data_IF_235795907430
#
_entry.id   IF_235795907430
#
_cell.length_a   1.000
_cell.length_b   1.000
_cell.length_c   1.000
_cell.angle_alpha   90.00
_cell.angle_beta   90.00
_cell.angle_gamma   90.00
#
_symmetry.space_group_name_H-M   'P 1'
#
loop_
_entity.id
_entity.type
_entity.pdbx_description
1 polymer ?
#
# COMPACT_ATOMS: atom_id res chain seq x y z
N UNK A 1 -2.69 33.83 2.75
CA UNK A 1 -1.57 33.55 1.54
C UNK A 1 -2.55 34.99 0.56
N UNK A 2 -1.65 35.56 -0.18
CA UNK A 2 -2.01 36.34 -1.35
C UNK A 2 -1.44 35.87 -2.58
N UNK A 3 -2.54 34.95 -3.01
CA UNK A 3 -1.65 34.43 -4.94
C UNK A 3 -2.86 35.46 -6.05
N UNK A 4 -1.59 35.59 -6.99
CA UNK A 4 -2.28 35.68 -8.12
C UNK A 4 -2.76 35.20 -9.54
N UNK A 5 -2.85 33.76 -9.06
CA UNK A 5 -3.30 32.69 -9.82
C UNK A 5 -3.48 31.36 -9.11
N UNK A 6 -4.17 30.49 -9.58
CA UNK A 6 -4.07 29.30 -9.05
C UNK A 6 -3.49 28.51 -8.69
N UNK A 7 -2.24 28.88 -9.87
CA UNK A 7 -0.85 28.07 -9.70
C UNK A 7 0.26 28.43 -8.65
N UNK A 8 -0.15 29.59 -8.12
CA UNK A 8 0.61 30.31 -6.92
C UNK A 8 0.30 29.25 -5.62
N UNK A 9 -1.23 29.75 -5.44
CA UNK A 9 -1.98 28.90 -4.48
C UNK A 9 -1.59 27.15 -4.58
N UNK A 10 -1.55 26.49 -5.20
CA UNK A 10 -1.41 25.23 -5.60
C UNK A 10 -0.03 24.89 -4.96
N UNK A 11 1.24 26.05 -5.48
CA UNK A 11 2.79 25.73 -5.32
C UNK A 11 2.57 26.07 -3.90
N UNK A 12 1.73 27.27 -2.80
CA UNK A 12 2.05 27.49 -1.29
C UNK A 12 1.41 26.49 -0.94
N UNK A 13 0.36 26.06 -1.63
CA UNK A 13 -0.21 24.88 -0.71
C UNK A 13 0.79 23.41 -0.50
N UNK A 14 1.66 23.33 -1.77
CA UNK A 14 2.36 22.07 -1.61
C UNK A 14 3.46 22.26 -0.52
N UNK A 15 3.90 23.81 -0.75
CA UNK A 15 5.33 24.25 0.00
C UNK A 15 4.93 24.11 1.66
N UNK A 16 3.51 24.79 2.10
CA UNK A 16 2.96 24.67 3.36
C UNK A 16 2.82 22.94 3.75
N UNK A 17 2.44 22.14 2.69
CA UNK A 17 2.59 20.67 2.99
C UNK A 17 4.05 20.15 3.32
N UNK A 18 4.80 20.70 2.27
CA UNK A 18 6.24 19.48 2.79
C UNK A 18 6.78 20.73 3.94
N UNK A 19 6.60 21.70 4.32
CA UNK A 19 7.17 22.51 5.52
C UNK A 19 6.59 21.59 6.78
N UNK A 20 5.18 21.10 7.21
CA UNK A 20 5.01 20.19 8.20
C UNK A 20 5.34 18.79 8.17
N UNK A 21 5.76 18.09 9.17
CA UNK A 21 5.53 16.60 9.15
C UNK A 21 4.97 15.97 9.57
N UNK A 22 3.50 15.84 7.76
CA UNK A 22 2.60 15.37 8.00
C UNK A 22 3.09 13.63 7.92
N UNK A 23 1.40 12.96 8.86
CA UNK A 23 1.93 11.72 8.62
C UNK A 23 0.52 10.80 7.70
N UNK A 24 1.33 9.91 7.21
CA UNK A 24 0.16 8.86 6.50
C UNK A 24 0.35 9.75 5.23
N UNK A 25 -0.83 9.23 4.58
CA UNK A 25 -0.77 9.54 2.69
C UNK A 25 -1.33 11.05 3.15
N UNK A 26 -1.47 11.78 3.68
CA UNK A 26 -1.79 13.16 3.52
C UNK A 26 -1.09 13.62 2.38
N UNK A 27 -1.64 14.57 1.44
CA UNK A 27 -0.77 15.24 -0.05
C UNK A 27 -1.90 16.24 -0.24
N UNK A 28 -1.08 17.20 -0.77
CA UNK A 28 -2.21 18.13 -1.79
C UNK A 28 -1.87 17.20 -3.53
N UNK A 29 -2.78 16.77 -4.15
CA UNK A 29 -2.09 16.45 -5.24
C UNK A 29 -1.52 17.57 -6.05
N UNK A 30 -0.82 17.30 -6.46
CA UNK A 30 -0.08 18.35 -7.75
C UNK A 30 -0.95 17.68 -8.99
N UNK A 31 0.16 18.21 -10.03
CA UNK A 31 -0.77 17.92 -11.46
C UNK A 31 -0.09 16.37 -12.26
N UNK A 32 1.11 16.04 -11.67
CA UNK A 32 1.51 14.77 -11.99
C UNK A 32 0.78 13.73 -11.49
N UNK A 33 0.89 13.90 -10.24
CA UNK A 33 0.11 12.78 -9.26
C UNK A 33 -1.45 12.42 -9.58
N UNK A 34 -2.14 13.45 -10.27
CA UNK A 34 -3.38 13.67 -10.67
C UNK A 34 -3.73 13.20 -11.81
N UNK A 35 -2.82 12.81 -12.81
CA UNK A 35 -2.62 12.29 -13.96
C UNK A 35 -2.21 11.20 -13.43
N UNK A 36 -1.33 10.51 -13.25
CA UNK A 36 -1.24 9.04 -12.65
C UNK A 36 -2.42 8.39 -11.58
N UNK A 37 -2.75 8.75 -11.01
CA UNK A 37 -3.74 8.80 -9.99
C UNK A 37 -5.13 8.49 -11.12
N UNK A 38 -5.56 9.47 -11.69
CA UNK A 38 -6.38 9.36 -12.94
C UNK A 38 -6.40 8.41 -13.76
N UNK A 39 -4.79 8.00 -14.42
CA UNK A 39 -4.81 6.82 -15.12
C UNK A 39 -5.11 5.00 -14.83
N UNK A 40 -4.23 5.02 -13.56
CA UNK A 40 -5.06 4.09 -12.34
C UNK A 40 -6.44 3.87 -12.26
N UNK A 41 -6.84 4.69 -12.03
CA UNK A 41 -8.74 4.83 -12.09
C UNK A 41 -8.88 3.83 -12.89
N UNK A 42 -8.81 4.80 -13.95
CA UNK A 42 -9.31 4.39 -15.38
C UNK A 42 -9.37 2.76 -15.24
N UNK A 43 -7.61 2.78 -15.43
CA UNK A 43 -7.55 1.11 -15.66
C UNK A 43 -8.20 0.03 -14.92
N UNK A 44 -8.49 0.76 -13.79
CA UNK A 44 -9.29 -0.19 -12.24
C UNK A 44 -10.50 -0.43 -12.86
N UNK A 45 -11.58 1.19 -13.49
CA UNK A 45 -12.59 0.58 -14.37
C UNK A 45 -12.69 -0.49 -15.42
N UNK A 46 -11.56 -0.57 -16.27
CA UNK A 46 -11.52 -0.72 -17.55
C UNK A 46 -11.92 -2.21 -17.03
N UNK A 47 -10.64 -2.83 -16.47
CA UNK A 47 -10.57 -4.18 -15.30
C UNK A 47 -11.79 -4.49 -14.38
N UNK A 48 -12.82 -3.77 -14.73
CA UNK A 48 -13.47 -4.19 -13.69
C UNK A 48 -13.71 -4.39 -11.95
N UNK A 49 -12.50 -3.91 -11.65
CA UNK A 49 -11.96 -3.78 -10.32
C UNK A 49 -12.57 -3.23 -9.51
N UNK A 50 -13.40 -2.05 -10.12
CA UNK A 50 -14.29 -1.03 -8.81
C UNK A 50 -15.06 -0.65 -10.06
N UNK A 51 -16.71 0.09 -9.27
CA UNK A 51 -17.40 0.62 -10.26
C UNK A 51 -17.00 2.22 -10.53
N UNK A 52 -18.31 2.53 -11.27
CA UNK A 52 -18.04 4.05 -12.25
C UNK A 52 -18.79 4.76 -10.61
N UNK A 53 -19.12 4.28 -9.72
CA UNK A 53 -19.53 4.90 -8.51
C UNK A 53 -18.66 4.60 -7.29
N UNK A 54 -17.25 4.61 -7.40
CA UNK A 54 -16.20 4.50 -6.38
C UNK A 54 -16.34 6.24 -6.43
N UNK A 55 -15.80 6.49 -4.59
CA UNK A 55 -15.90 7.62 -4.77
C UNK A 55 -14.85 8.03 -5.17
N UNK A 56 -13.41 8.27 -5.30
CA UNK A 56 -12.11 8.19 -5.59
C UNK A 56 -12.65 9.14 -7.31
N UNK A 57 -12.75 7.98 -7.60
CA UNK A 57 -13.23 7.77 -9.47
C UNK A 57 -14.15 9.10 -9.99
N UNK A 58 -14.88 9.43 -8.86
CA UNK A 58 -16.21 10.45 -8.99
C UNK A 58 -15.45 11.80 -8.71
N UNK A 59 -14.33 11.88 -7.81
CA UNK A 59 -14.10 13.10 -7.38
C UNK A 59 -12.95 13.47 -9.11
N UNK A 60 -12.28 11.89 -9.54
CA UNK A 60 -10.89 12.35 -10.64
C UNK A 60 -11.73 12.58 -11.75
N UNK A 61 -13.42 12.46 -12.03
CA UNK A 61 -13.99 12.67 -12.94
C UNK A 61 -14.66 14.02 -12.98
N UNK A 62 -14.59 14.17 -11.70
CA UNK A 62 -15.55 15.74 -11.78
C UNK A 62 -14.59 16.68 -12.95
N UNK A 63 -15.99 17.18 -13.88
CA UNK A 63 -15.47 18.43 -14.53
C UNK A 63 -14.39 19.27 -14.12
N UNK A 64 -14.99 19.69 -13.20
CA UNK A 64 -14.20 21.26 -12.57
C UNK A 64 -12.86 20.47 -12.20
N UNK A 65 -12.81 19.61 -11.61
CA UNK A 65 -11.47 18.96 -11.57
C UNK A 65 -10.70 18.81 -12.46
N UNK A 66 -11.21 18.32 -13.53
CA UNK A 66 -10.60 18.09 -14.50
C UNK A 66 -9.73 19.20 -15.11
N UNK A 67 -10.99 20.46 -16.02
CA UNK A 67 -10.68 21.81 -15.90
C UNK A 67 -9.60 22.85 -15.40
N UNK A 68 -9.64 22.30 -13.94
CA UNK A 68 -8.64 22.84 -13.06
C UNK A 68 -7.40 22.41 -13.26
N UNK A 69 -7.38 21.18 -13.28
CA UNK A 69 -5.45 20.14 -13.38
C UNK A 69 -5.49 20.48 -14.97
N UNK A 70 -6.15 20.42 -15.83
CA UNK A 70 -5.94 20.68 -17.25
C UNK A 70 -5.74 22.05 -17.53
N UNK A 71 -5.94 23.48 -16.94
CA UNK A 71 -5.00 24.50 -17.04
C UNK A 71 -3.96 24.51 -16.13
N UNK A 72 -3.79 23.58 -15.12
CA UNK A 72 -2.55 23.57 -14.51
C UNK A 72 -1.51 23.26 -15.27
N UNK A 73 -1.48 22.29 -15.80
CA UNK A 73 -0.73 21.26 -16.82
C UNK A 73 -0.16 22.22 -17.90
N UNK A 74 -1.08 22.91 -18.19
CA UNK A 74 -0.75 23.61 -19.89
C UNK A 74 0.80 24.07 -20.17
N UNK A 75 1.99 24.32 -19.22
CA UNK A 75 3.29 25.05 -18.86
C UNK A 75 4.29 23.62 -17.96
N UNK A 76 3.64 22.20 -18.14
CA UNK A 76 4.42 21.29 -17.75
C UNK A 76 4.44 20.15 -18.60
N UNK A 77 5.73 19.47 -18.87
CA UNK A 77 6.08 18.34 -19.78
C UNK A 77 5.61 17.61 -18.80
N UNK A 78 4.88 16.86 -18.84
CA UNK A 78 4.34 15.34 -18.20
C UNK A 78 5.42 14.28 -18.53
N UNK A 79 5.97 14.02 -17.78
CA UNK A 79 7.36 12.84 -17.62
C UNK A 79 6.50 11.91 -17.09
N UNK A 80 5.51 10.74 -18.03
CA UNK A 80 5.45 9.08 -17.24
C UNK A 80 6.93 8.56 -17.02
N UNK A 81 7.58 9.00 -15.84
CA UNK A 81 8.41 7.87 -15.40
C UNK A 81 7.70 6.64 -14.48
N UNK A 82 7.37 5.40 -15.75
CA UNK A 82 7.07 4.44 -14.75
C UNK A 82 8.86 4.33 -14.03
N UNK A 83 8.48 4.30 -13.16
CA UNK A 83 9.42 3.80 -12.24
C UNK A 83 8.80 2.21 -11.88
N UNK A 84 9.22 1.42 -12.52
CA UNK A 84 9.29 -0.25 -12.58
C UNK A 84 10.09 -0.41 -11.57
N UNK A 85 9.88 -0.28 -10.60
CA UNK A 85 11.22 -0.62 -9.38
C UNK A 85 10.23 -2.39 -9.10
N UNK A 86 10.65 -3.15 -10.11
CA UNK A 86 10.34 -4.94 -10.22
C UNK A 86 10.18 -5.33 -9.21
N UNK A 87 10.12 -6.79 -9.27
CA UNK A 87 10.37 -7.58 -7.85
C UNK A 87 11.89 -8.62 -8.35
N UNK A 88 12.46 -8.73 -7.80
CA UNK A 88 14.00 -9.76 -8.02
C UNK A 88 13.73 -10.93 -7.17
N UNK A 89 14.02 -12.06 -8.04
CA UNK A 89 13.85 -13.28 -6.78
C UNK A 89 15.20 -13.92 -7.36
N UNK A 90 15.54 -15.14 -6.39
CA UNK A 90 17.07 -15.73 -6.31
C UNK A 90 17.26 -16.86 -5.53
N UNK A 91 18.00 -17.81 -5.96
CA UNK A 91 18.44 -18.65 -4.56
C UNK A 91 19.64 -18.13 -3.91
N UNK A 92 19.71 -17.90 -2.97
CA UNK A 92 20.87 -18.19 -1.84
C UNK A 92 21.00 -19.24 -1.14
N UNK A 93 22.19 -20.06 -0.60
CA UNK A 93 21.99 -21.64 0.11
C UNK A 93 20.83 -21.89 0.06
N UNK A 94 20.20 -21.88 1.39
CA UNK A 94 18.90 -22.56 1.41
C UNK A 94 17.79 -21.67 1.47
N UNK A 95 17.69 -20.80 1.25
CA UNK A 95 16.65 -19.67 1.16
C UNK A 95 16.20 -18.93 -0.43
N UNK A 96 15.07 -19.33 -1.02
CA UNK A 96 14.65 -18.83 -2.10
C UNK A 96 14.36 -17.31 -1.12
N UNK A 97 14.92 -16.09 -2.30
CA UNK A 97 14.53 -15.01 -2.09
C UNK A 97 13.87 -13.95 -2.65
N UNK A 98 12.88 -13.36 -2.34
CA UNK A 98 11.79 -12.59 -3.21
C UNK A 98 12.23 -10.74 -2.67
N UNK A 99 12.45 -10.19 -4.26
CA UNK A 99 12.71 -8.55 -3.07
C UNK A 99 11.17 -8.21 -4.24
N UNK A 100 10.65 -7.28 -3.19
CA UNK A 100 9.75 -6.45 -3.47
C UNK A 100 9.45 -4.99 -3.65
N UNK A 101 10.04 -4.22 -4.40
CA UNK A 101 10.36 -3.15 -4.05
C UNK A 101 8.88 -1.99 -4.16
N UNK A 102 7.87 -2.57 -4.86
CA UNK A 102 6.55 -1.97 -4.64
C UNK A 102 5.44 -3.32 -4.77
N UNK A 103 3.87 -2.87 -4.41
CA UNK A 103 3.37 -3.41 -4.65
C UNK A 103 2.25 -2.76 -5.39
N UNK A 104 2.89 -2.11 -6.72
CA UNK A 104 2.12 -1.57 -7.50
C UNK A 104 1.04 -2.91 -8.24
N UNK A 105 -0.28 -2.52 -8.55
CA UNK A 105 -1.35 -3.67 -8.89
C UNK A 105 -0.95 -4.49 -10.39
N UNK A 106 0.44 -3.83 -10.79
CA UNK A 106 0.74 -4.63 -12.46
C UNK A 106 1.69 -5.46 -11.92
N UNK A 107 1.88 -5.86 -10.53
CA UNK A 107 3.01 -7.14 -10.40
C UNK A 107 2.16 -8.16 -10.08
N UNK A 108 0.58 -7.98 -9.95
CA UNK A 108 0.42 -9.71 -9.97
C UNK A 108 1.17 -10.07 -11.12
N UNK A 109 1.07 -9.75 -13.02
CA UNK A 109 1.44 -10.45 -13.55
C UNK A 109 3.17 -10.98 -13.70
N UNK A 110 3.62 -9.89 -12.27
CA UNK A 110 5.19 -10.50 -12.37
C UNK A 110 4.87 -12.06 -11.19
N UNK A 111 3.89 -12.20 -10.62
CA UNK A 111 3.51 -13.20 -9.78
C UNK A 111 3.55 -14.72 -10.24
N UNK A 112 3.34 -14.62 -11.68
CA UNK A 112 3.35 -15.65 -12.42
C UNK A 112 4.81 -16.62 -12.88
N UNK A 113 5.86 -15.20 -13.15
CA UNK A 113 6.88 -15.46 -13.13
C UNK A 113 8.10 -16.34 -11.76
N UNK A 114 7.25 -15.51 -10.57
CA UNK A 114 7.85 -16.24 -9.00
C UNK A 114 7.01 -17.43 -9.48
N UNK A 115 5.93 -17.94 -9.44
CA UNK A 115 5.53 -19.07 -9.76
C UNK A 115 6.14 -20.38 -10.39
N UNK A 116 6.93 -19.72 -11.32
CA UNK A 116 7.53 -20.42 -12.58
C UNK A 116 8.83 -20.67 -11.78
N UNK A 117 9.87 -19.71 -11.21
CA UNK A 117 10.69 -20.10 -10.61
C UNK A 117 10.98 -20.69 -9.32
N UNK A 118 9.78 -20.76 -8.68
CA UNK A 118 9.37 -21.33 -7.73
C UNK A 118 9.11 -23.04 -7.60
N UNK A 119 9.07 -23.59 -8.73
CA UNK A 119 8.92 -24.70 -9.17
C UNK A 119 9.99 -25.62 -9.55
N UNK A 120 11.21 -24.83 -9.82
CA UNK A 120 12.61 -25.55 -9.67
C UNK A 120 13.24 -25.22 -8.05
N UNK A 121 12.87 -24.77 -7.60
CA UNK A 121 13.37 -24.63 -6.01
C UNK A 121 13.07 -25.61 -5.22
N UNK A 122 13.83 -26.49 -4.60
CA UNK A 122 13.68 -27.59 -3.96
C UNK A 122 13.89 -27.23 -2.25
N UNK A 123 14.30 -26.00 -2.02
CA UNK A 123 14.23 -25.82 -0.60
C UNK A 123 12.98 -25.33 0.49
N UNK A 124 12.73 -25.79 1.26
CA UNK A 124 11.84 -25.47 2.78
C UNK A 124 11.69 -23.47 2.91
N UNK A 125 12.77 -23.06 3.35
CA UNK A 125 12.95 -21.42 3.63
C UNK A 125 12.74 -20.52 2.44
N UNK A 126 12.02 -19.52 2.60
CA UNK A 126 11.94 -18.27 1.82
C UNK A 126 11.95 -17.15 2.49
N UNK A 127 12.50 -16.09 1.78
CA UNK A 127 12.92 -14.55 2.56
C UNK A 127 11.68 -13.65 1.38
N UNK A 128 11.31 -13.23 2.11
CA UNK A 128 10.22 -12.07 1.34
C UNK A 128 11.04 -10.97 2.23
N UNK A 129 11.71 -9.90 0.67
CA UNK A 129 11.74 -8.72 1.37
C UNK A 129 11.03 -7.25 0.96
N UNK A 130 10.25 -6.83 1.77
CA UNK A 130 9.82 -5.46 1.88
C UNK A 130 10.34 -4.48 2.38
N UNK A 131 11.50 -4.33 2.98
CA UNK A 131 12.37 -3.31 3.54
C UNK A 131 12.72 -2.29 3.07
N UNK A 132 12.01 -2.10 1.59
CA UNK A 132 11.91 -0.82 1.06
C UNK A 132 10.79 -0.35 0.19
N UNK A 133 9.66 -1.28 0.78
CA UNK A 133 8.82 -1.10 -0.33
C UNK A 133 7.50 -0.43 0.84
N UNK A 134 7.12 0.93 -0.16
CA UNK A 134 6.51 1.90 0.39
C UNK A 134 4.27 1.22 -0.01
N UNK A 135 4.67 0.41 -0.30
CA UNK A 135 2.81 -0.05 -0.52
C UNK A 135 2.34 -0.09 -1.79
N UNK A 136 1.34 -0.25 -2.37
CA UNK A 136 0.80 -0.45 -3.51
C UNK A 136 -0.54 -0.99 -3.01
N UNK A 137 -1.19 -2.25 -3.93
CA UNK A 137 -2.23 -2.79 -4.03
C UNK A 137 -2.34 -3.71 -2.66
N UNK A 138 -3.19 -4.00 -1.84
CA UNK A 138 -3.15 -5.32 -1.00
C UNK A 138 -3.59 -6.46 -1.65
N UNK A 139 -4.01 -6.75 -2.86
CA UNK A 139 -4.18 -7.74 -3.83
C UNK A 139 -3.17 -8.51 -4.38
N UNK A 140 -1.63 -7.66 -4.37
CA UNK A 140 -0.41 -8.35 -4.58
C UNK A 140 0.16 -9.01 -3.77
N UNK A 141 0.04 -8.72 -2.28
CA UNK A 141 0.57 -9.51 -1.24
C UNK A 141 -0.51 -10.85 -1.14
N UNK A 142 -2.03 -10.47 -1.19
CA UNK A 142 -2.51 -11.76 -0.52
C UNK A 142 -2.76 -12.62 -1.71
N UNK A 143 -2.53 -12.54 -3.15
CA UNK A 143 -2.20 -13.28 -3.86
C UNK A 143 -1.03 -14.05 -3.58
N UNK A 144 0.30 -13.19 -3.53
CA UNK A 144 1.52 -14.14 -2.87
C UNK A 144 1.15 -15.24 -1.73
N UNK A 145 0.36 -14.69 -0.78
CA UNK A 145 0.23 -15.65 0.11
C UNK A 145 -0.51 -16.79 0.00
N UNK A 146 -1.71 -16.47 -1.30
CA UNK A 146 -2.38 -17.56 -1.43
C UNK A 146 -1.62 -19.13 -1.98
N UNK A 147 -0.56 -18.18 -2.68
CA UNK A 147 0.87 -19.67 -3.55
C UNK A 147 1.27 -20.33 -2.66
N UNK A 148 2.05 -19.43 -1.51
CA UNK A 148 2.92 -19.88 -0.83
C UNK A 148 2.63 -20.77 0.83
N UNK A 149 1.47 -20.45 0.62
CA UNK A 149 0.65 -21.28 2.31
C UNK A 149 0.04 -22.54 1.69
N UNK A 150 0.18 -23.45 2.65
CA UNK A 150 -0.83 -24.85 2.52
C UNK A 150 -1.80 -24.72 3.43
N UNK A 151 -2.50 -23.32 3.88
CA UNK A 151 -3.25 -23.47 4.70
C UNK A 151 -4.19 -22.08 4.16
N UNK A 152 -5.36 -22.10 4.82
CA UNK A 152 -6.12 -20.57 4.56
C UNK A 152 -6.07 -19.61 5.42
N UNK A 153 -6.10 -18.50 5.32
CA UNK A 153 -6.03 -17.13 6.66
C UNK A 153 -6.92 -16.63 7.10
N UNK A 154 -7.40 -16.33 7.51
CA UNK A 154 -8.75 -15.12 8.27
C UNK A 154 -7.83 -14.11 9.35
N UNK A 155 -7.88 -12.75 8.85
CA UNK A 155 -7.26 -12.11 9.57
C UNK A 155 -8.05 -10.99 10.19
N UNK A 156 -8.60 -10.58 11.39
CA UNK A 156 -9.50 -9.78 11.82
C UNK A 156 -8.77 -8.39 12.55
N UNK A 157 -9.34 -7.14 12.10
CA UNK A 157 -8.46 -6.10 12.83
C UNK A 157 -9.51 -4.61 12.81
N UNK A 158 -9.68 -3.97 13.71
CA UNK A 158 -10.59 -3.15 14.32
C UNK A 158 -9.76 -1.64 13.71
N UNK A 159 -10.35 -1.02 13.00
CA UNK A 159 -10.21 -0.06 12.39
C UNK A 159 -11.11 1.17 12.66
N UNK A 160 -10.62 2.52 12.92
CA UNK A 160 -11.12 3.43 13.46
C UNK A 160 -11.13 4.39 12.32
N UNK A 161 -12.28 5.54 12.30
CA UNK A 161 -11.57 6.59 11.61
C UNK A 161 -12.65 7.63 12.86
N UNK A 162 -12.49 9.18 11.84
CA UNK A 162 -13.06 10.08 12.52
C UNK A 162 -13.89 11.32 11.27
N UNK A 163 -14.76 11.81 11.73
CA UNK A 163 -15.35 12.82 10.79
C UNK A 163 -16.54 11.95 9.47
N UNK A 164 -16.91 13.31 9.55
CA UNK A 164 -18.42 12.89 8.59
C UNK A 164 -17.74 12.47 7.02
N UNK A 165 -16.78 13.16 6.10
CA UNK A 165 -16.50 12.81 5.17
C UNK A 165 -15.78 11.86 5.27
N UNK A 166 -14.86 11.39 6.16
CA UNK A 166 -14.50 9.78 6.22
C UNK A 166 -15.47 8.74 6.21
N UNK A 167 -16.27 8.86 7.52
CA UNK A 167 -17.32 8.14 7.62
C UNK A 167 -18.23 7.71 6.20
N UNK A 168 -18.55 8.83 5.47
CA UNK A 168 -19.28 8.89 4.20
C UNK A 168 -18.39 7.73 3.06
N UNK A 169 -16.90 7.79 3.06
CA UNK A 169 -16.14 7.56 1.89
C UNK A 169 -15.83 6.02 2.67
N UNK A 170 -16.21 5.35 3.86
CA UNK A 170 -15.61 4.13 4.34
C UNK A 170 -17.22 3.73 4.04
N UNK A 171 -18.34 3.88 3.79
CA UNK A 171 -19.44 3.88 3.89
C UNK A 171 -19.82 3.15 2.56
N UNK A 172 -19.25 3.86 1.70
CA UNK A 172 -19.28 4.13 0.04
C UNK A 172 -18.81 2.42 -0.74
N UNK A 173 -17.69 2.00 0.71
CA UNK A 173 -17.40 0.52 0.05
C UNK A 173 -18.24 -0.52 0.73
N UNK A 174 -19.24 0.00 0.86
CA UNK A 174 -20.52 -1.58 1.76
C UNK A 174 -19.91 -1.63 2.77
N UNK A 175 -19.03 -1.24 3.93
CA UNK A 175 -18.94 -1.22 4.93
C UNK A 175 -19.67 -0.66 6.13
N UNK A 176 -20.11 -1.18 6.34
CA UNK A 176 -21.19 -1.44 7.80
C UNK A 176 -20.04 -0.34 9.21
N UNK A 177 -20.44 0.37 9.75
CA UNK A 177 -19.60 1.16 10.37
C UNK A 177 -20.13 1.28 12.03
N UNK A 178 -19.94 1.34 13.00
CA UNK A 178 -20.83 1.41 13.95
C UNK A 178 -20.13 3.03 14.89
N UNK A 179 -21.46 3.18 15.96
CA UNK A 179 -20.87 4.11 16.45
C UNK A 179 -20.99 5.72 15.80
N UNK A 180 -20.89 7.06 16.08
CA UNK A 180 -21.55 8.37 15.73
C UNK A 180 -21.08 9.13 14.54
N UNK A 181 -21.62 9.54 13.64
CA UNK A 181 -20.48 10.78 12.69
C UNK A 181 -19.60 11.29 13.32
N UNK A 182 -19.27 11.76 14.22
CA UNK A 182 -18.01 11.67 14.47
C UNK A 182 -16.35 11.41 14.49
N UNK A 183 -16.95 10.02 15.00
CA UNK A 183 -16.30 8.67 15.81
C UNK A 183 -16.99 7.34 15.25
N UNK A 184 -16.18 6.59 14.39
CA UNK A 184 -16.48 5.24 14.11
C UNK A 184 -15.84 4.32 14.20
N UNK A 185 -16.08 3.00 14.24
CA UNK A 185 -15.42 2.22 13.86
C UNK A 185 -15.40 0.58 13.01
N UNK A 186 -14.84 -0.15 12.25
CA UNK A 186 -15.81 -1.50 12.21
C UNK A 186 -14.33 -2.48 12.17
N UNK A 187 -14.64 -3.93 11.81
CA UNK A 187 -13.58 -4.70 11.78
C UNK A 187 -13.53 -5.04 10.38
N UNK A 188 -12.26 -4.46 10.01
CA UNK A 188 -11.77 -5.37 8.46
C UNK A 188 -11.51 -6.56 8.87
N UNK A 189 -12.13 -7.89 7.84
CA UNK A 189 -11.69 -9.14 7.76
C UNK A 189 -10.70 -9.17 6.20
N UNK A 190 -9.67 -9.79 6.25
CA UNK A 190 -8.66 -10.38 5.07
C UNK A 190 -9.04 -11.76 5.45
N UNK A 191 -9.80 -12.54 4.22
CA UNK A 191 -10.12 -13.41 4.11
C UNK A 191 -8.83 -13.99 2.67
N UNK A 192 -8.02 -15.43 3.26
CA UNK A 192 -7.13 -15.97 2.27
C UNK A 192 -7.37 -16.97 1.51
N UNK A 193 -7.72 -17.54 0.63
CA UNK A 193 -7.77 -18.99 0.69
C UNK A 193 -6.58 -19.39 -0.49
N UNK A 194 -5.81 -20.41 0.52
CA UNK A 194 -4.71 -21.05 -0.23
C UNK A 194 -4.85 -21.59 -1.82
N UNK A 195 -3.81 -21.25 -2.66
CA UNK A 195 -3.91 -22.61 -3.67
C UNK A 195 -3.16 -23.97 -3.88
N UNK A 196 -2.47 -23.58 -2.39
CA UNK A 196 -2.01 -24.79 -2.28
C UNK A 196 -0.87 -25.47 -3.08
N UNK A 197 0.30 -24.33 -3.88
CA UNK A 197 0.92 -24.92 -4.93
C UNK A 197 2.62 -24.73 -4.21
N UNK A 198 2.66 -24.07 -2.96
CA UNK A 198 3.61 -24.52 -2.18
C UNK A 198 3.35 -24.75 -0.66
N UNK A 199 3.93 -25.25 0.04
CA UNK A 199 3.91 -25.21 1.57
C UNK A 199 5.31 -25.37 2.37
N UNK A 200 5.85 -23.83 2.13
CA UNK A 200 7.18 -23.93 3.18
C UNK A 200 7.05 -23.83 4.29
N UNK A 201 7.51 -24.68 5.02
CA UNK A 201 7.90 -24.75 6.28
C UNK A 201 8.55 -23.46 7.12
N UNK A 202 9.18 -22.56 6.45
CA UNK A 202 9.78 -20.81 6.82
C UNK A 202 9.61 -20.14 6.05
N UNK A 203 8.80 -19.09 6.25
CA UNK A 203 8.56 -18.10 5.80
C UNK A 203 8.93 -16.98 6.59
N UNK A 204 10.05 -16.23 5.90
CA UNK A 204 10.87 -14.71 6.95
C UNK A 204 10.11 -13.80 5.99
N UNK A 205 10.01 -12.51 6.74
CA UNK A 205 9.57 -11.22 5.98
C UNK A 205 10.85 -10.12 6.49
N UNK A 206 11.39 -9.68 5.45
CA UNK A 206 12.43 -8.52 6.29
C UNK A 206 11.35 -7.06 5.97
N UNK A 207 11.33 -6.49 7.07
CA UNK A 207 10.63 -4.87 6.69
C UNK A 207 11.81 -4.01 7.51
N UNK A 208 11.77 -2.80 6.70
CA UNK A 208 12.21 -1.61 7.31
C UNK A 208 11.38 -0.53 8.05
N UNK A 209 11.92 1.03 7.78
CA UNK A 209 11.41 1.71 8.25
C UNK A 209 11.01 2.59 7.02
N UNK A 210 10.87 2.34 6.02
CA UNK A 210 10.31 2.45 4.18
C UNK A 210 8.63 1.32 4.82
N UNK A 211 8.80 0.52 5.10
CA UNK A 211 7.61 -0.70 4.76
C UNK A 211 6.20 0.14 5.29
N UNK A 212 5.82 0.75 4.30
CA UNK A 212 4.51 1.40 4.44
C UNK A 212 3.37 0.75 3.46
N UNK A 213 2.20 1.77 4.38
CA UNK A 213 0.90 1.25 3.46
C UNK A 213 0.35 -0.30 2.96
N UNK A 214 0.35 -0.60 1.84
CA UNK A 214 -0.06 -2.31 2.02
C UNK A 214 0.91 -2.63 2.22
N UNK A 215 2.23 -2.67 2.20
CA UNK A 215 3.24 -3.12 2.85
C UNK A 215 3.42 -3.34 4.76
N UNK A 216 2.88 -2.37 4.89
CA UNK A 216 2.71 -1.94 6.54
C UNK A 216 1.40 -3.23 6.62
N UNK A 217 0.22 -3.17 5.59
CA UNK A 217 -0.51 -4.34 5.84
C UNK A 217 -0.20 -5.95 5.66
N UNK A 218 0.68 -6.01 4.99
CA UNK A 218 1.77 -7.57 4.92
C UNK A 218 1.63 -7.59 5.79
N UNK A 219 2.89 -6.85 6.28
CA UNK A 219 3.81 -7.27 7.33
C UNK A 219 3.09 -7.24 8.86
N UNK A 220 2.31 -6.55 9.13
CA UNK A 220 1.22 -6.94 10.18
C UNK A 220 0.28 -8.00 10.13
N UNK A 221 -0.57 -8.49 8.72
CA UNK A 221 -0.96 -9.81 8.66
C UNK A 221 -0.10 -10.59 8.67
N UNK A 222 1.07 -10.89 8.30
CA UNK A 222 2.01 -12.32 8.81
C UNK A 222 2.65 -12.60 10.69
N UNK A 223 2.88 -11.07 10.66
CA UNK A 223 2.83 -11.57 12.31
C UNK A 223 1.72 -11.45 12.79
N UNK A 224 0.78 -11.40 12.79
CA UNK A 224 -0.53 -11.43 13.51
C UNK A 224 -0.97 -12.77 13.03
N UNK A 225 -0.62 -13.56 11.85
CA UNK A 225 -1.70 -14.89 11.19
C UNK A 225 -0.40 -16.07 11.55
N UNK A 226 1.02 -15.17 11.73
CA UNK A 226 1.76 -16.39 11.62
C UNK A 226 2.27 -17.07 9.90
N UNK A 227 1.78 -16.38 9.13
CA UNK A 227 2.12 -16.88 8.06
C UNK A 227 4.16 -16.50 7.28
N UNK A 228 4.23 -15.76 8.65
CA UNK A 228 5.56 -15.29 8.19
C UNK A 228 6.34 -14.75 9.81
N UNK A 229 7.79 -15.33 9.67
CA UNK A 229 8.44 -14.60 10.93
C UNK A 229 8.86 -13.42 10.12
N UNK A 230 8.37 -12.19 10.77
CA UNK A 230 8.85 -10.93 10.66
C UNK A 230 10.04 -10.35 11.28
N UNK A 231 10.94 -9.41 10.37
CA UNK A 231 12.21 -9.44 11.18
C UNK A 231 12.50 -7.95 10.43
N UNK A 232 13.57 -7.28 10.92
CA UNK A 232 14.44 -5.78 10.65
C UNK A 232 13.84 -4.75 11.39
N UNK A 233 13.32 -3.55 11.13
CA UNK A 233 13.15 -2.40 11.84
C UNK A 233 11.23 -2.29 12.04
N UNK A 234 11.08 -1.33 12.73
CA UNK A 234 9.64 -0.94 12.88
C UNK A 234 9.05 -0.14 11.33
N UNK A 235 8.02 0.00 10.77
CA UNK A 235 7.18 0.38 9.57
C UNK A 235 7.22 1.71 10.03
N UNK A 236 7.12 2.27 9.05
CA UNK A 236 6.59 3.55 8.74
C UNK A 236 4.86 3.58 8.96
N UNK A 237 3.97 2.41 8.82
CA UNK A 237 2.67 2.47 8.99
C UNK A 237 1.84 2.55 8.11
N UNK A 238 0.65 2.67 8.76
CA UNK A 238 -0.65 3.11 7.75
C UNK A 238 -0.90 2.05 6.63
N UNK A 239 -0.67 0.61 7.22
CA UNK A 239 -1.52 -0.35 6.33
C UNK A 239 -2.84 -0.88 6.69
N UNK A 240 -3.80 0.05 6.19
CA UNK A 240 -5.17 0.34 6.27
C UNK A 240 -6.37 -0.52 5.81
N UNK A 241 -6.11 -0.80 4.71
CA UNK A 241 -6.53 -1.64 3.67
C UNK A 241 -7.62 -0.99 2.84
N UNK A 242 -7.47 0.37 2.97
CA UNK A 242 -8.84 1.34 2.44
C UNK A 242 -7.75 2.09 1.39
N UNK A 243 -7.91 2.44 0.21
CA UNK A 243 -7.24 3.27 -0.63
C UNK A 243 -7.30 5.17 0.22
N UNK A 244 -6.54 5.76 -0.11
CA UNK A 244 -6.41 7.03 0.15
C UNK A 244 -7.64 8.25 -0.05
N UNK A 245 -9.16 8.72 0.76
CA UNK A 245 -9.78 9.15 0.29
C UNK A 245 -8.77 10.29 -0.71
N UNK A 246 -9.57 11.18 -2.08
CA UNK A 246 -9.84 12.13 -2.52
C UNK A 246 -11.06 12.86 -1.95
N UNK A 247 -10.64 14.44 -1.96
CA UNK A 247 -11.65 15.55 -1.41
C UNK A 247 -11.25 16.35 -2.20
N UNK A 248 -12.19 16.69 -2.70
CA UNK A 248 -11.94 18.34 -4.00
C UNK A 248 -12.55 19.33 -3.10
N UNK A 249 -11.18 20.83 -3.27
CA UNK A 249 -11.59 21.71 -2.95
C UNK A 249 -12.46 22.90 -3.52
N UNK A 250 -13.62 23.05 -2.42
CA UNK A 250 -14.58 23.95 -2.89
C UNK A 250 -14.24 25.40 -3.85
N UNK A 251 -13.70 25.61 -3.77
CA UNK A 251 -13.01 27.17 -4.75
C UNK A 251 -11.75 26.77 -5.95
N UNK A 252 -10.77 25.69 -5.78
CA UNK A 252 -10.22 25.44 -6.38
C UNK A 252 -9.71 24.49 -7.56
N UNK A 253 -10.57 23.87 -6.96
CA UNK A 253 -11.04 22.21 -7.41
C UNK A 253 -9.56 21.25 -7.52
N UNK A 254 -8.62 21.99 -6.85
CA UNK A 254 -7.58 20.91 -6.71
C UNK A 254 -8.32 19.93 -5.49
N UNK A 255 -7.71 18.53 -5.59
CA UNK A 255 -7.43 17.31 -4.38
C UNK A 255 -6.80 17.19 -3.36
N UNK A 256 -7.09 16.96 -2.36
CA UNK A 256 -6.37 16.51 -1.42
C UNK A 256 -6.55 15.37 -0.94
N UNK A 257 -5.51 14.37 -1.24
CA UNK A 257 -5.60 12.88 -0.24
C UNK A 257 -5.40 12.86 1.06
N UNK A 258 -5.80 12.19 2.06
CA UNK A 258 -5.55 11.78 3.28
C UNK A 258 -5.87 10.33 3.51
N UNK A 259 -5.57 9.37 4.63
CA UNK A 259 -6.50 8.61 5.34
C UNK A 259 -7.39 8.83 5.77
N UNK A 260 -9.19 8.49 5.26
CA UNK A 260 -10.23 8.26 5.59
C UNK A 260 -10.27 7.61 7.39
N UNK A 261 -9.44 6.79 7.66
CA UNK A 261 -9.28 5.48 8.58
C UNK A 261 -8.12 5.58 9.00
N UNK A 262 -7.56 5.07 10.42
CA UNK A 262 -6.06 4.48 11.11
C UNK A 262 -6.47 3.57 11.32
N UNK A 263 -5.44 2.51 11.65
CA UNK A 263 -5.58 1.33 12.98
C UNK A 263 -4.67 1.27 14.02
N UNK A 264 -4.57 0.64 15.08
CA UNK A 264 -3.36 0.91 16.05
C UNK A 264 -3.43 -0.48 15.99
N UNK A 265 -2.02 -0.35 16.26
CA UNK A 265 -0.56 0.62 16.43
C UNK A 265 -0.76 0.47 14.96
N UNK A 266 -0.50 2.54 14.68
CA UNK A 266 -0.34 2.60 13.61
C UNK A 266 0.93 1.93 12.67
N UNK A 267 1.88 2.03 13.53
CA UNK A 267 3.15 1.31 12.80
C UNK A 267 3.24 -0.33 12.97
N UNK A 268 3.91 -1.42 12.54
CA UNK A 268 4.28 -2.39 13.09
C UNK A 268 5.69 -2.68 13.07
N UNK A 269 5.56 -3.29 14.58
CA UNK A 269 7.07 -3.64 15.13
C UNK A 269 7.14 -5.01 14.99
N UNK A 270 8.57 -5.44 14.38
CA UNK A 270 8.89 -6.82 13.77
C UNK A 270 8.91 -7.95 15.13
N UNK A 271 9.16 -8.89 15.00
CA UNK A 271 9.20 -10.16 16.20
C UNK A 271 11.10 -9.87 16.24
N UNK A 272 11.55 -9.88 15.56
CA UNK A 272 13.04 -9.92 15.59
C UNK A 272 13.55 -8.30 15.23
N UNK A 273 14.34 -7.26 15.68
CA UNK A 273 14.65 -6.26 15.55
C UNK A 273 16.47 -6.12 15.34
N UNK A 274 16.53 -5.79 14.07
CA UNK A 274 17.89 -5.64 13.42
C UNK A 274 18.02 -4.17 12.38
N UNK A 275 19.53 -3.54 13.08
CA UNK A 275 19.59 -2.69 12.37
C UNK A 275 20.02 -2.21 11.16
N UNK A 276 20.74 -3.63 11.02
CA UNK A 276 20.87 -3.83 9.81
C UNK A 276 19.75 -4.57 8.49
N UNK A 277 19.34 -3.90 7.67
CA UNK A 277 18.53 -4.69 6.85
C UNK A 277 18.52 -5.72 5.89
N UNK A 278 20.27 -5.23 5.64
CA UNK A 278 20.46 -6.29 3.98
C UNK A 278 20.45 -7.62 4.35
N UNK A 279 19.79 -8.73 3.19
CA UNK A 279 19.75 -9.66 3.27
C UNK A 279 20.24 -10.73 3.56
N UNK A 280 22.06 -10.20 3.40
CA UNK A 280 23.12 -11.20 3.90
C UNK A 280 22.87 -11.19 5.54
N UNK A 281 22.74 -10.32 5.87
CA UNK A 281 23.25 -10.15 7.09
C UNK A 281 21.57 -10.71 8.39
N UNK A 282 20.58 -10.40 7.83
CA UNK A 282 19.47 -11.21 7.97
C UNK A 282 19.42 -12.56 8.30
N UNK A 283 20.03 -12.89 7.11
CA UNK A 283 20.20 -14.45 6.64
C UNK A 283 21.44 -15.15 7.86
N UNK A 284 22.24 -14.24 8.39
CA UNK A 284 23.18 -14.70 9.01
C UNK A 284 22.90 -15.03 10.11
N UNK A 285 21.80 -13.78 11.06
CA UNK A 285 21.35 -14.35 11.75
C UNK A 285 19.90 -14.71 11.50
N UNK A 286 19.36 -15.38 11.13
CA UNK A 286 18.78 -16.30 10.91
C UNK A 286 19.35 -17.54 11.31
N UNK A 287 20.39 -17.76 10.33
CA UNK A 287 20.98 -19.34 11.05
C UNK A 287 21.61 -19.50 12.10
N UNK A 288 22.22 -17.84 12.58
CA UNK A 288 23.24 -18.35 14.00
C UNK A 288 22.60 -18.27 15.15
N UNK A 289 20.81 -18.00 14.71
CA UNK A 289 19.77 -17.99 16.03
C UNK A 289 18.99 -19.14 15.86
N UNK A 290 18.99 -19.56 15.21
CA UNK A 290 17.98 -20.93 14.59
C UNK A 290 16.64 -20.39 14.92
N UNK A 291 16.36 -19.34 13.96
CA UNK A 291 14.96 -18.83 14.01
C UNK A 291 14.04 -19.11 12.79
#
# INVERSE_FOLDING_TARGET
MKCKNDREFLNDLIEFYFNYETKGHFNIVDVDSYHRIHQVYKNLIQDKRISKNNWNYKKLMDKEVFDSYYKLGKDTSYLHEENDRGVDCYEDKEFFVIEFHSFDISMLNSLAQINEELQDFHGDKIIIDISDNEGGSDIVWKKLVSYLSGVDYRYKSKITGHGKASKKYVESYDIDVQESESKFSYIDCIDIQSEKLFDFKKVYLIMGDKTFSAADSFARFSKSTGFATVIGKESAGFGTGLDPMLLKLPYTNVLVMLDSVGKYPETTKPKYQLNNICIKDVEQYIVTNNI
#
